data_IF_349147562749
#
_entry.id   IF_349147562749
#
_cell.length_a   1.000
_cell.length_b   1.000
_cell.length_c   1.000
_cell.angle_alpha   90.00
_cell.angle_beta   90.00
_cell.angle_gamma   90.00
#
_symmetry.space_group_name_H-M   'P 1'
#
loop_
_entity.id
_entity.type
_entity.pdbx_description
1 polymer ?
#
# COMPACT_ATOMS: atom_id res chain seq x y z
N UNK A 1 1.99 22.46 11.80
CA UNK A 1 3.80 22.63 11.89
C UNK A 1 4.33 21.69 10.98
N UNK A 2 3.47 20.19 11.60
CA UNK A 2 4.71 19.10 10.95
C UNK A 2 4.31 18.75 9.60
N UNK A 3 3.12 18.90 8.85
CA UNK A 3 2.77 18.61 7.39
C UNK A 3 3.17 19.64 6.62
N UNK A 4 3.45 20.74 6.69
CA UNK A 4 3.86 21.50 6.16
C UNK A 4 5.28 21.23 6.01
N UNK A 5 5.98 20.96 6.64
CA UNK A 5 7.52 20.53 6.69
C UNK A 5 7.56 19.58 5.81
N UNK A 6 6.81 18.38 6.46
CA UNK A 6 6.89 17.01 5.30
C UNK A 6 6.73 17.05 4.12
N UNK A 7 5.86 18.03 3.43
CA UNK A 7 5.60 18.93 2.07
C UNK A 7 6.34 18.94 1.50
N UNK A 8 7.42 19.97 2.35
CA UNK A 8 8.38 20.99 1.82
C UNK A 8 9.59 20.31 2.06
N UNK A 9 10.41 19.37 2.86
CA UNK A 9 11.08 18.67 2.03
C UNK A 9 11.33 18.25 1.04
N UNK A 10 12.64 17.77 0.73
CA UNK A 10 13.57 16.52 -0.30
C UNK A 10 13.22 15.40 -0.26
N UNK A 11 12.89 14.60 -1.06
CA UNK A 11 12.69 13.21 -0.53
C UNK A 11 14.49 12.64 -1.07
N UNK A 12 14.78 11.75 -0.39
CA UNK A 12 16.08 11.16 -0.42
C UNK A 12 16.32 9.97 -1.18
N UNK A 13 17.14 9.29 -1.74
CA UNK A 13 16.87 7.90 -2.27
C UNK A 13 16.42 6.88 -1.32
N UNK A 14 17.20 7.07 0.36
CA UNK A 14 16.10 6.07 1.37
C UNK A 14 15.10 6.24 1.50
N UNK A 15 14.39 7.69 1.50
CA UNK A 15 12.70 7.87 1.69
C UNK A 15 12.26 7.01 0.73
N UNK A 16 12.58 6.66 -0.89
CA UNK A 16 12.42 5.98 -2.01
C UNK A 16 12.38 4.75 -1.40
N UNK A 17 13.37 4.28 -1.41
CA UNK A 17 13.34 2.55 -0.58
C UNK A 17 12.75 2.36 0.75
N UNK A 18 12.68 3.15 1.10
CA UNK A 18 11.17 2.78 2.26
C UNK A 18 9.84 3.03 2.10
N UNK A 19 9.53 3.69 0.71
CA UNK A 19 8.41 3.93 0.23
C UNK A 19 7.90 2.92 -0.89
N UNK A 20 8.63 2.19 -1.16
CA UNK A 20 8.83 0.90 -1.90
C UNK A 20 8.06 -0.20 -1.75
N UNK A 21 6.64 -0.20 -1.15
CA UNK A 21 6.07 -1.32 -0.53
C UNK A 21 6.03 -2.81 -1.10
N UNK A 22 6.07 -2.87 -2.16
CA UNK A 22 6.02 -4.59 -3.02
C UNK A 22 7.32 -4.64 -3.12
N UNK A 23 8.30 -3.92 -3.21
CA UNK A 23 9.27 -4.44 -2.84
C UNK A 23 10.38 -4.55 -4.79
N UNK A 24 9.72 -3.82 -5.59
CA UNK A 24 9.97 -4.21 -6.89
C UNK A 24 10.68 -3.06 -7.47
N UNK A 25 11.27 -2.40 -6.79
CA UNK A 25 12.62 -1.35 -7.42
C UNK A 25 11.92 0.04 -7.70
N UNK A 26 10.94 0.25 -8.09
CA UNK A 26 9.92 1.72 -8.54
C UNK A 26 9.50 2.30 -7.58
N UNK A 27 8.97 2.85 -7.04
CA UNK A 27 7.86 3.82 -6.28
C UNK A 27 6.65 4.23 -7.50
N UNK A 28 5.66 3.55 -6.88
CA UNK A 28 4.45 4.62 -7.65
C UNK A 28 3.87 5.67 -6.89
N UNK A 29 3.04 6.47 -7.42
CA UNK A 29 2.20 7.20 -6.99
C UNK A 29 1.69 7.26 -5.87
N UNK A 30 0.94 5.73 -5.93
CA UNK A 30 0.09 5.62 -4.31
C UNK A 30 1.33 5.66 -3.43
N UNK A 31 1.95 4.35 -3.41
CA UNK A 31 3.23 4.49 -2.13
C UNK A 31 3.88 5.75 -1.92
N UNK A 32 4.21 6.68 -2.60
CA UNK A 32 5.10 7.97 -2.49
C UNK A 32 3.62 8.58 -1.80
N UNK A 33 2.35 8.78 -1.94
CA UNK A 33 1.39 9.33 -1.41
C UNK A 33 1.34 8.62 0.04
N UNK A 34 1.26 7.39 0.18
CA UNK A 34 1.10 6.53 1.65
C UNK A 34 2.40 6.99 2.26
N UNK A 35 3.48 6.88 2.08
CA UNK A 35 4.63 7.38 2.49
C UNK A 35 5.19 8.85 2.94
N UNK A 36 4.03 9.44 1.86
CA UNK A 36 3.75 11.09 3.44
C UNK A 36 2.73 10.85 3.84
N UNK A 37 2.18 10.75 4.18
CA UNK A 37 0.74 10.17 5.18
C UNK A 37 1.75 9.82 6.44
N UNK A 38 2.47 8.79 6.34
CA UNK A 38 3.09 8.01 7.40
C UNK A 38 3.75 9.36 8.09
N UNK A 39 4.89 9.90 7.03
CA UNK A 39 5.30 11.15 7.68
C UNK A 39 4.69 11.91 8.33
N UNK A 40 3.65 12.54 7.69
CA UNK A 40 2.92 13.45 8.35
C UNK A 40 2.20 12.88 9.60
N UNK A 41 2.35 11.28 10.04
CA UNK A 41 1.65 11.08 11.36
C UNK A 41 0.43 11.03 11.36
N UNK A 42 -0.16 10.89 9.66
CA UNK A 42 -1.85 10.43 9.47
C UNK A 42 -1.94 8.94 9.24
N UNK A 43 -1.33 8.22 9.20
CA UNK A 43 -1.46 6.68 9.27
C UNK A 43 0.00 6.19 10.04
N UNK A 44 0.40 5.04 10.67
CA UNK A 44 1.27 4.14 11.17
C UNK A 44 1.39 3.45 10.06
N UNK A 45 2.83 2.75 10.02
CA UNK A 45 3.18 1.10 9.25
C UNK A 45 1.79 0.14 9.74
N UNK A 46 1.53 -0.24 11.37
CA UNK A 46 0.40 -1.61 11.49
C UNK A 46 -0.54 -0.54 10.56
N UNK A 47 -0.99 0.21 10.11
CA UNK A 47 -2.59 0.09 9.68
C UNK A 47 -2.08 -0.21 7.86
N UNK A 48 -0.76 0.36 7.17
CA UNK A 48 -0.27 -0.20 5.92
C UNK A 48 -0.30 -1.83 5.53
N UNK A 49 0.55 -2.17 7.03
CA UNK A 49 0.38 -3.68 6.55
C UNK A 49 -1.04 -4.43 6.80
N UNK A 50 -1.68 -4.01 7.47
CA UNK A 50 -2.68 -4.63 7.71
C UNK A 50 -3.86 -4.47 6.69
N UNK A 51 -3.28 -3.47 5.65
CA UNK A 51 -4.55 -2.99 4.28
C UNK A 51 -3.84 -4.18 3.38
N UNK A 52 -2.19 -4.29 3.32
CA UNK A 52 -1.78 -4.69 2.32
C UNK A 52 -1.98 -6.14 2.71
N UNK A 53 -1.86 -6.92 3.71
CA UNK A 53 -2.41 -8.08 3.91
C UNK A 53 -4.14 -8.27 2.92
N UNK A 54 -4.35 -7.94 3.64
CA UNK A 54 -5.95 -7.94 2.98
C UNK A 54 -5.90 -7.48 1.40
N UNK A 55 -4.86 -6.74 0.60
CA UNK A 55 -4.55 -6.36 -0.95
C UNK A 55 -3.89 -7.86 -1.32
N UNK A 56 -3.26 -8.42 -0.40
CA UNK A 56 -2.56 -9.83 -0.80
C UNK A 56 -3.51 -10.90 -1.31
N UNK A 57 -4.59 -11.13 -0.17
CA UNK A 57 -5.38 -12.26 -0.07
C UNK A 57 -6.47 -11.89 -0.94
N UNK A 58 -6.82 -10.82 -1.60
CA UNK A 58 -7.65 -10.67 -2.74
C UNK A 58 -6.89 -10.66 -3.76
N UNK A 59 -5.43 -10.82 -4.02
CA UNK A 59 -4.93 -10.49 -5.49
C UNK A 59 -4.42 -11.91 -5.29
N UNK A 60 -5.28 -12.76 -6.30
CA UNK A 60 -5.25 -14.20 -5.98
C UNK A 60 -4.69 -14.99 -7.44
N UNK A 61 -4.78 -14.04 -8.77
CA UNK A 61 -3.28 -14.16 -9.62
C UNK A 61 -2.07 -13.66 -9.30
N UNK A 62 -1.71 -12.82 -8.38
CA UNK A 62 -0.39 -12.27 -7.19
C UNK A 62 -0.23 -11.34 -8.37
N UNK A 63 -0.48 -10.59 -8.85
CA UNK A 63 -0.24 -9.70 -10.30
C UNK A 63 0.05 -8.59 -9.77
N UNK A 64 0.00 -8.20 -8.74
CA UNK A 64 0.39 -6.76 -8.01
C UNK A 64 -1.18 -6.13 -8.10
N UNK A 65 -2.08 -6.33 -8.97
CA UNK A 65 -3.18 -5.60 -9.06
C UNK A 65 -4.41 -6.26 -8.49
N UNK A 66 -5.37 -5.83 -8.22
CA UNK A 66 -7.25 -6.07 -7.88
C UNK A 66 -7.65 -5.63 -8.95
N UNK A 67 -7.80 -7.03 -9.70
CA UNK A 67 -9.31 -6.91 -10.79
C UNK A 67 -10.50 -7.16 -10.52
N UNK A 68 -11.65 -6.94 -11.26
CA UNK A 68 -12.84 -7.34 -10.94
C UNK A 68 -13.02 -8.82 -10.63
N UNK A 69 -11.88 -9.26 -11.27
CA UNK A 69 -12.12 -11.06 -10.86
C UNK A 69 -11.81 -11.66 -9.84
N UNK A 70 -10.40 -10.98 -9.46
CA UNK A 70 -10.21 -11.11 -8.00
C UNK A 70 -10.94 -11.05 -7.31
N UNK A 71 -11.71 -9.87 -7.08
CA UNK A 71 -12.86 -9.51 -6.11
C UNK A 71 -13.92 -10.51 -6.38
N UNK A 72 -14.61 -10.95 -7.61
CA UNK A 72 -15.48 -12.30 -7.06
C UNK A 72 -15.08 -13.06 -7.33
N UNK A 73 -14.15 -14.01 -7.26
CA UNK A 73 -13.06 -14.97 -6.93
C UNK A 73 -13.09 -15.46 -5.51
N UNK A 74 -12.81 -14.31 -4.48
CA UNK A 74 -12.82 -14.05 -3.56
C UNK A 74 -13.88 -14.49 -2.81
N UNK A 75 -14.81 -13.62 -2.80
CA UNK A 75 -16.13 -13.61 -2.45
C UNK A 75 -16.60 -14.68 -2.92
N UNK A 76 -16.99 -15.84 -4.06
CA UNK A 76 -17.29 -16.97 -4.09
C UNK A 76 -16.28 -18.21 -3.08
N UNK A 77 -15.15 -17.76 -2.73
CA UNK A 77 -14.70 -19.03 -2.23
C UNK A 77 -14.91 -18.87 -0.31
N UNK A 78 -15.04 -17.28 0.30
CA UNK A 78 -15.85 -16.89 1.55
C UNK A 78 -17.71 -17.72 1.16
N UNK A 79 -18.36 -17.54 0.77
CA UNK A 79 -19.48 -17.97 0.25
C UNK A 79 -19.85 -19.54 0.34
N UNK A 80 -18.59 -20.35 -0.14
CA UNK A 80 -18.49 -22.04 0.07
C UNK A 80 -17.94 -22.29 1.29
N UNK A 81 -17.01 -21.72 2.23
CA UNK A 81 -16.98 -21.80 3.51
C UNK A 81 -17.84 -21.55 4.46
N UNK A 82 -18.97 -21.15 4.18
CA UNK A 82 -19.57 -20.76 5.48
C UNK A 82 -20.98 -21.98 5.61
#
# INVERSE_FOLDING_TARGET
ALVKWVLSRRTTSLDLEAADLDNDGVVGAAEFVLFKLKEMGKICQQDISVIMEEFEELDLDQSGTLTVSDIALAQSVETRSS
#
